data_IF_727153124699
#
_entry.id   IF_727153124699
#
_cell.length_a   1.000
_cell.length_b   1.000
_cell.length_c   1.000
_cell.angle_alpha   90.00
_cell.angle_beta   90.00
_cell.angle_gamma   90.00
#
_symmetry.space_group_name_H-M   'P 1'
#
loop_
_entity.id
_entity.type
_entity.pdbx_description
1 polymer ?
#
# COMPACT_ATOMS: atom_id res chain seq x y z
N UNK A 1 11.46 -5.03 0.88
CA UNK A 1 10.10 -5.29 0.54
C UNK A 1 9.00 -4.82 2.88
N UNK A 2 7.88 -4.92 2.35
CA UNK A 2 7.10 -5.01 3.32
C UNK A 2 7.11 -6.51 4.45
N UNK A 3 7.50 -6.83 4.89
CA UNK A 3 7.41 -8.00 5.40
C UNK A 3 5.97 -9.01 5.64
N UNK A 4 5.32 -9.75 4.71
CA UNK A 4 4.34 -10.55 5.14
C UNK A 4 3.46 -10.15 6.21
N UNK A 5 2.50 -9.96 6.63
CA UNK A 5 1.69 -9.79 7.44
C UNK A 5 1.45 -11.43 8.09
N UNK A 6 1.30 -11.97 9.43
CA UNK A 6 1.15 -12.97 9.47
C UNK A 6 -0.01 -12.95 10.03
N UNK A 7 -0.49 -14.31 9.73
CA UNK A 7 -1.97 -14.70 9.86
C UNK A 7 -2.25 -14.74 11.35
N UNK A 8 -3.52 -15.13 12.12
CA UNK A 8 -3.89 -15.73 13.46
C UNK A 8 -3.27 -16.76 13.65
N UNK A 9 -2.76 -16.81 15.22
CA UNK A 9 -2.35 -18.05 15.46
C UNK A 9 -3.81 -19.56 15.24
N UNK A 10 -3.25 -20.59 15.08
CA UNK A 10 -4.11 -21.36 14.69
C UNK A 10 -4.57 -22.31 16.12
N UNK A 11 -6.03 -22.42 16.11
CA UNK A 11 -6.52 -23.02 17.63
C UNK A 11 -5.97 -24.55 17.66
N UNK A 12 -6.04 -25.36 18.60
CA UNK A 12 -5.29 -26.67 19.29
C UNK A 12 -6.40 -27.47 18.62
N UNK A 13 -5.94 -29.29 18.48
CA UNK A 13 -6.40 -29.96 17.95
C UNK A 13 -8.09 -30.64 17.96
N UNK A 14 -8.43 -29.77 19.52
CA UNK A 14 -10.29 -30.22 19.59
C UNK A 14 -10.66 -28.62 20.06
N UNK A 15 -10.85 -27.64 18.95
CA UNK A 15 -11.83 -26.36 19.22
C UNK A 15 -12.89 -26.14 19.98
N UNK A 16 -13.00 -25.64 20.66
CA UNK A 16 -14.58 -25.30 21.17
C UNK A 16 -14.94 -24.19 19.77
N UNK A 17 -16.04 -23.83 20.24
CA UNK A 17 -16.87 -22.93 19.24
C UNK A 17 -16.24 -21.47 19.21
N UNK A 18 -15.76 -21.07 20.07
CA UNK A 18 -15.43 -20.15 20.88
C UNK A 18 -13.56 -19.67 20.20
N UNK A 19 -13.08 -20.80 20.25
CA UNK A 19 -11.84 -20.61 19.43
C UNK A 19 -11.91 -20.75 17.76
N UNK A 20 -12.69 -21.17 17.52
CA UNK A 20 -13.16 -21.12 16.25
C UNK A 20 -13.33 -19.50 15.92
N UNK A 21 -13.89 -19.00 16.42
CA UNK A 21 -14.83 -17.48 16.30
C UNK A 21 -13.87 -16.64 16.49
N UNK A 22 -12.43 -16.70 17.82
CA UNK A 22 -11.15 -16.27 17.75
C UNK A 22 -10.22 -16.13 16.58
N UNK A 23 -10.63 -17.36 16.33
CA UNK A 23 -9.35 -17.41 14.83
C UNK A 23 -9.81 -16.81 13.91
N UNK A 24 -11.05 -16.48 13.55
CA UNK A 24 -12.18 -16.08 12.41
C UNK A 24 -11.68 -14.66 11.85
N UNK A 25 -11.95 -13.99 13.59
CA UNK A 25 -11.81 -12.52 13.91
C UNK A 25 -10.21 -12.20 13.63
N UNK A 26 -9.60 -13.04 14.37
CA UNK A 26 -7.82 -13.05 14.32
C UNK A 26 -7.51 -12.76 12.76
N UNK A 27 -7.86 -13.51 12.19
CA UNK A 27 -7.92 -13.94 10.49
C UNK A 27 -7.88 -12.44 9.91
N UNK A 28 -9.54 -11.90 10.16
CA UNK A 28 -9.99 -10.59 9.45
C UNK A 28 -9.29 -9.56 9.89
N UNK A 29 -8.45 -9.46 11.22
CA UNK A 29 -7.50 -8.56 11.52
C UNK A 29 -6.46 -8.33 11.09
N UNK A 30 -5.95 -9.65 10.14
CA UNK A 30 -4.58 -9.50 9.79
C UNK A 30 -4.91 -9.35 8.46
N UNK A 31 -5.60 -9.63 7.74
CA UNK A 31 -6.21 -9.57 6.36
C UNK A 31 -6.74 -7.74 6.37
N UNK A 32 -7.18 -6.94 6.95
CA UNK A 32 -7.47 -5.72 7.16
C UNK A 32 -6.02 -4.74 7.55
N UNK A 33 -5.25 -5.65 7.90
CA UNK A 33 -3.32 -4.98 8.10
C UNK A 33 -2.85 -4.82 7.09
N UNK A 34 -3.31 -6.42 6.15
CA UNK A 34 -2.35 -6.53 4.97
C UNK A 34 -2.71 -5.73 4.30
N UNK A 35 -4.04 -5.57 3.43
CA UNK A 35 -4.90 -4.42 2.89
C UNK A 35 -4.39 -3.04 2.84
N UNK A 36 -4.58 -2.47 4.49
CA UNK A 36 -3.84 -1.16 4.26
C UNK A 36 -2.32 -1.35 3.99
N UNK A 37 -1.55 -2.04 4.96
CA UNK A 37 -0.03 -1.70 3.89
C UNK A 37 0.07 -1.78 2.62
N UNK A 38 -0.67 -2.15 1.82
CA UNK A 38 -0.61 -2.65 0.87
C UNK A 38 -1.32 -1.43 0.08
N UNK A 39 -2.04 -0.91 0.27
CA UNK A 39 -3.00 0.60 0.04
C UNK A 39 -1.94 1.80 0.44
N UNK A 40 -1.24 1.30 1.37
CA UNK A 40 -0.19 2.67 1.48
C UNK A 40 1.08 2.70 0.60
N UNK A 41 1.61 1.25 0.65
CA UNK A 41 2.49 1.20 -0.79
C UNK A 41 2.26 1.59 -2.04
N UNK A 42 0.75 1.32 -2.38
CA UNK A 42 0.11 2.45 -3.78
C UNK A 42 0.28 3.69 -3.91
N UNK A 43 -0.38 4.48 -2.70
CA UNK A 43 -0.12 5.36 -2.29
C UNK A 43 1.27 6.20 -2.68
N UNK A 44 2.10 5.62 -2.06
CA UNK A 44 3.27 6.55 -1.80
C UNK A 44 4.29 6.04 -3.56
N UNK A 45 3.72 4.99 -4.36
CA UNK A 45 4.17 5.05 -5.85
C UNK A 45 3.79 5.70 -6.52
N UNK A 46 2.35 5.98 -6.25
CA UNK A 46 1.20 6.94 -7.27
C UNK A 46 2.23 8.41 -7.14
N UNK A 47 2.23 8.64 -5.39
CA UNK A 47 2.87 9.89 -5.13
C UNK A 47 4.49 10.28 -6.11
N UNK A 48 5.33 9.53 -5.56
CA UNK A 48 6.71 9.87 -6.50
C UNK A 48 6.10 9.45 -7.62
N UNK A 49 5.60 8.74 -8.76
CA UNK A 49 5.45 8.85 -9.90
C UNK A 49 4.41 10.43 -10.46
N UNK A 50 4.19 10.44 -10.20
CA UNK A 50 3.44 11.72 -10.24
C UNK A 50 4.45 13.16 -10.08
N UNK A 51 5.42 12.86 -8.73
CA UNK A 51 6.10 13.82 -8.47
C UNK A 51 7.22 13.64 -9.93
N UNK A 52 7.26 12.53 -10.12
CA UNK A 52 8.83 12.35 -11.21
C UNK A 52 8.33 12.68 -12.64
N UNK A 53 6.76 12.42 -13.08
CA UNK A 53 6.13 12.93 -14.21
C UNK A 53 6.21 14.38 -13.95
N UNK A 54 6.17 15.43 -12.95
CA UNK A 54 5.82 16.85 -12.90
C UNK A 54 7.01 17.06 -13.06
N UNK A 55 8.81 16.67 -12.26
CA UNK A 55 9.78 16.74 -12.99
C UNK A 55 10.17 16.50 -14.61
N UNK A 56 9.72 15.31 -15.40
CA UNK A 56 10.29 15.63 -16.68
C UNK A 56 9.40 16.11 -16.89
N UNK A 57 8.08 16.79 -17.08
CA UNK A 57 7.85 17.94 -17.69
C UNK A 57 8.19 19.48 -17.48
N UNK A 58 8.87 19.46 -16.16
CA UNK A 58 9.24 20.56 -16.23
C UNK A 58 10.51 20.55 -17.32
N UNK A 59 11.83 19.47 -16.76
CA UNK A 59 13.29 19.53 -17.83
C UNK A 59 13.12 19.56 -19.38
N UNK A 60 11.50 18.71 -19.57
CA UNK A 60 11.29 18.75 -20.85
C UNK A 60 10.77 20.31 -21.82
N UNK A 61 10.52 21.25 -20.80
CA UNK A 61 10.32 22.39 -21.21
C UNK A 61 11.39 22.98 -21.77
N UNK A 62 11.49 23.04 -23.05
CA UNK A 62 12.64 23.98 -23.80
C UNK A 62 12.33 25.73 -23.13
N UNK A 63 14.16 25.35 -23.15
CA UNK A 63 14.54 26.90 -22.37
C UNK A 63 13.78 28.04 -23.07
N UNK A 64 13.45 28.09 -24.79
CA UNK A 64 13.80 29.05 -26.03
C UNK A 64 12.33 29.51 -25.59
N UNK A 65 11.00 28.34 -25.13
CA UNK A 65 10.21 28.51 -24.93
C UNK A 65 9.79 30.11 -23.79
N UNK A 66 10.79 30.52 -22.96
CA UNK A 66 10.68 31.94 -22.51
C UNK A 66 11.14 33.08 -23.17
N UNK A 67 12.07 33.05 -24.10
CA UNK A 67 12.06 33.61 -24.88
C UNK A 67 11.13 33.88 -26.01
N UNK A 68 10.00 33.41 -26.37
CA UNK A 68 8.93 33.79 -27.14
C UNK A 68 7.98 35.33 -26.71
N UNK A 69 7.66 36.34 -27.33
CA UNK A 69 7.01 37.12 -26.85
C UNK A 69 5.66 36.36 -27.05
N UNK A 70 4.75 36.72 -25.45
CA UNK A 70 3.96 36.15 -25.54
C UNK A 70 2.27 37.07 -26.24
#
# INVERSE_FOLDING_TARGET
>A
MIAPTPGAEPYGSSPSAGDLVAFGDGQTAALDAANRDKSNAHKIVTACEARDAASVREITRPWYRRLLPG
#
